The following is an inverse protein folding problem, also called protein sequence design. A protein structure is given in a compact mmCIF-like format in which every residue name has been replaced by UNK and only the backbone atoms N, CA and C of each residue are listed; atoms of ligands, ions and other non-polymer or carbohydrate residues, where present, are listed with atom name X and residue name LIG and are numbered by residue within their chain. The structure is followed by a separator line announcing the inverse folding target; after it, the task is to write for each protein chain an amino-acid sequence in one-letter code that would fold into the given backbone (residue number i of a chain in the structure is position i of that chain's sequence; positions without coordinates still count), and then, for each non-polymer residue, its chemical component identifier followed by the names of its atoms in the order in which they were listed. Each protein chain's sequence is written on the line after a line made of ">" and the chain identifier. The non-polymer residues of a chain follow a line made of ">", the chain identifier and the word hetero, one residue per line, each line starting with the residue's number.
data_IF_659074501554
#
_entry.id   IF_659074501554
#
_cell.length_a   1.000
_cell.length_b   1.000
_cell.length_c   1.000
_cell.angle_alpha   90.00
_cell.angle_beta   90.00
_cell.angle_gamma   90.00
#
_symmetry.space_group_name_H-M   'P 1'
#
loop_
_entity.id
_entity.type
_entity.pdbx_description
1 polymer ?
#
# COMPACT_ATOMS: atom_id res chain seq x y z
N UNK A 1 -12.26 -1.08 17.70
CA UNK A 1 -11.24 -0.44 16.53
C UNK A 1 -11.88 1.31 16.27
N UNK A 2 -10.66 2.03 16.47
CA UNK A 2 -11.12 3.16 16.08
C UNK A 2 -10.96 3.40 14.23
N UNK A 3 -11.60 3.91 13.49
CA UNK A 3 -11.28 4.11 12.10
C UNK A 3 -10.07 4.90 11.96
N UNK A 4 -8.97 4.57 11.41
CA UNK A 4 -7.91 5.92 10.77
C UNK A 4 -9.01 6.92 10.39
N UNK A 5 -9.02 8.16 10.75
CA UNK A 5 -9.06 9.16 9.54
C UNK A 5 -8.26 9.31 8.80
N UNK A 6 -6.60 8.74 8.51
CA UNK A 6 -5.84 8.99 7.57
C UNK A 6 -5.99 8.18 6.41
N UNK A 7 -6.13 7.16 6.74
CA UNK A 7 -6.74 6.58 5.41
C UNK A 7 -7.72 6.92 4.13
N UNK A 8 -9.16 7.48 4.82
CA UNK A 8 -10.06 7.81 4.34
C UNK A 8 -9.91 9.05 3.55
N UNK A 9 -8.24 9.54 3.30
CA UNK A 9 -7.51 10.33 2.46
C UNK A 9 -6.84 10.48 1.89
N UNK A 10 -6.62 9.40 1.70
CA UNK A 10 -5.34 8.62 0.81
C UNK A 10 -5.57 8.45 -0.89
N UNK A 11 -5.95 9.86 -1.61
CA UNK A 11 -6.43 10.14 -2.60
C UNK A 11 -6.01 8.73 -3.79
N UNK A 12 -4.38 8.51 -3.51
CA UNK A 12 -3.59 7.83 -4.24
C UNK A 12 -3.73 6.53 -4.27
N UNK A 13 -3.68 5.86 -3.10
CA UNK A 13 -3.79 4.40 -2.37
C UNK A 13 -5.48 4.61 -3.48
N UNK A 14 -6.32 5.34 -3.34
CA UNK A 14 -7.96 5.22 -4.06
C UNK A 14 -7.82 5.08 -5.09
N UNK A 15 -7.33 5.34 -5.51
CA UNK A 15 -6.85 5.93 -7.34
C UNK A 15 -6.15 4.38 -7.97
N UNK A 16 -5.15 4.18 -6.80
CA UNK A 16 -4.82 2.16 -7.46
C UNK A 16 -5.29 1.35 -6.83
N UNK A 17 -6.91 1.16 -6.63
CA UNK A 17 -7.58 0.33 -5.93
C UNK A 17 -6.76 -0.02 -4.64
N UNK A 18 -5.93 0.14 -3.71
CA UNK A 18 -5.31 0.00 -2.81
C UNK A 18 -6.52 -0.06 -1.54
N UNK A 19 -7.18 -0.80 -0.77
CA UNK A 19 -8.02 -0.97 0.54
C UNK A 19 -7.45 -1.43 1.86
N UNK A 20 -7.08 -0.67 2.78
CA UNK A 20 -6.83 -0.94 4.42
C UNK A 20 -7.42 -2.12 5.12
N UNK A 21 -7.35 -2.98 5.28
CA UNK A 21 -8.04 -3.88 5.59
C UNK A 21 -7.74 -3.87 7.51
N UNK A 22 -6.96 -4.08 7.82
CA UNK A 22 -6.66 -3.92 9.35
C UNK A 22 -5.27 -3.16 9.28
N UNK A 23 -4.88 -2.53 11.09
CA UNK A 23 -4.29 -1.75 11.01
C UNK A 23 -3.93 -1.39 12.55
N UNK A 24 -2.66 -1.86 12.84
CA UNK A 24 -2.04 -1.55 14.69
C UNK A 24 -0.52 -0.96 14.25
N UNK A 25 -0.10 -0.60 15.41
CA UNK A 25 1.24 -0.23 15.62
C UNK A 25 2.42 -1.72 15.16
N UNK A 26 1.82 -2.61 15.58
CA UNK A 26 3.01 -4.29 14.95
C UNK A 26 2.12 -4.50 13.67
N UNK A 27 1.07 -4.40 12.74
CA UNK A 27 1.30 -4.56 11.18
C UNK A 27 0.31 -3.68 10.72
N UNK A 28 -0.04 -3.83 9.93
CA UNK A 28 -1.01 -2.96 9.03
C UNK A 28 -1.13 -4.52 7.31
N UNK A 29 -2.46 -4.25 7.17
CA UNK A 29 -2.84 -5.42 6.09
C UNK A 29 -3.35 -4.60 5.14
N UNK A 30 -2.95 -4.30 3.80
CA UNK A 30 -3.49 -3.77 2.83
C UNK A 30 -3.86 -4.66 1.81
N UNK A 31 -5.10 -4.29 0.82
CA UNK A 31 -4.60 -5.52 -0.61
C UNK A 31 -4.79 -4.20 -1.60
N UNK A 32 -4.95 -5.06 -2.87
CA UNK A 32 -4.94 -4.04 -3.69
C UNK A 32 -5.85 -4.81 -5.13
N UNK A 33 -6.98 -4.42 -5.98
CA UNK A 33 -7.28 -4.91 -6.95
C UNK A 33 -6.45 -4.57 -8.42
N UNK A 34 -6.38 -5.64 -8.98
CA UNK A 34 -5.63 -5.79 -9.91
C UNK A 34 -6.53 -6.29 -11.68
N UNK A 35 -5.79 -4.82 -12.14
CA UNK A 35 -6.81 -4.65 -13.64
C UNK A 35 -5.94 -4.31 -14.43
N UNK A 36 -6.27 -4.11 -16.22
CA UNK A 36 -5.37 -3.78 -17.02
C UNK A 36 -4.38 -2.39 -16.88
N UNK A 37 -5.42 -1.24 -15.85
CA UNK A 37 -3.99 -0.42 -15.63
C UNK A 37 -2.95 -0.77 -14.62
N UNK A 38 -3.37 -2.10 -14.14
CA UNK A 38 -2.42 -2.69 -13.06
C UNK A 38 -0.99 -3.16 -13.83
N UNK A 39 -0.90 -3.54 -14.82
CA UNK A 39 -0.13 -3.90 -15.69
C UNK A 39 0.90 -3.20 -16.25
N UNK A 40 2.44 -3.63 -16.53
CA UNK A 40 3.74 -3.04 -17.39
C UNK A 40 3.39 -3.73 -19.02
N UNK A 41 4.50 -2.64 -19.51
CA UNK A 41 4.31 -3.01 -20.64
C UNK A 41 4.41 -4.43 -21.62
N UNK A 42 5.17 -5.12 -20.69
CA UNK A 42 5.35 -6.73 -21.22
C UNK A 42 3.98 -7.34 -20.41
N UNK A 43 2.76 -6.76 -19.90
CA UNK A 43 1.64 -7.83 -19.32
C UNK A 43 1.83 -8.43 -18.04
N UNK A 44 2.82 -8.12 -17.19
CA UNK A 44 2.67 -8.67 -15.68
C UNK A 44 2.90 -7.34 -15.12
N UNK A 45 2.62 -7.81 -13.51
CA UNK A 45 2.07 -6.63 -12.71
C UNK A 45 2.91 -5.79 -12.47
N UNK A 46 2.68 -4.03 -12.98
CA UNK A 46 3.48 -3.36 -12.46
C UNK A 46 4.40 -3.40 -11.10
N UNK A 47 5.73 -3.29 -10.89
CA UNK A 47 6.37 -3.18 -9.85
C UNK A 47 5.90 -1.78 -9.02
N UNK A 48 5.78 -0.57 -9.50
CA UNK A 48 5.03 0.92 -8.89
C UNK A 48 4.28 0.57 -8.15
N UNK A 49 2.74 -0.69 -8.78
CA UNK A 49 1.90 -0.91 -7.95
C UNK A 49 2.01 -1.65 -6.22
N UNK A 50 3.13 -2.44 -6.70
CA UNK A 50 3.63 -3.34 -5.59
C UNK A 50 4.12 -2.99 -4.49
N UNK A 51 5.14 -1.77 -5.23
CA UNK A 51 5.85 -1.14 -4.07
C UNK A 51 4.63 -0.03 -3.83
N UNK A 52 3.92 0.90 -4.25
CA UNK A 52 2.67 1.60 -3.62
C UNK A 52 1.93 0.92 -2.59
N UNK A 53 1.64 -0.21 -2.97
CA UNK A 53 0.96 -1.31 -1.71
C UNK A 53 1.61 -1.62 -0.88
N UNK A 54 2.53 -1.64 -0.75
CA UNK A 54 3.71 -2.00 0.62
C UNK A 54 4.39 -0.28 1.18
N UNK A 55 4.59 0.77 0.34
CA UNK A 55 4.45 2.18 1.10
C UNK A 55 3.21 2.37 1.61
N UNK A 56 2.19 2.28 1.50
CA UNK A 56 0.51 1.91 1.75
C UNK A 56 0.45 1.66 3.23
N UNK A 57 0.87 0.12 2.82
CA UNK A 57 0.63 -0.79 4.02
C UNK A 57 1.96 -0.01 5.15
N UNK A 58 2.86 0.29 4.74
CA UNK A 58 4.09 0.71 5.76
C UNK A 58 3.66 1.87 6.65
N UNK A 59 2.94 2.99 5.82
CA UNK A 59 2.27 4.09 5.77
C UNK A 59 0.67 4.06 7.08
N UNK A 60 0.26 2.95 7.01
CA UNK A 60 -0.86 2.76 8.15
C UNK A 60 -0.40 2.42 9.10
N UNK A 61 1.08 1.52 9.17
CA UNK A 61 1.43 0.76 10.59
C UNK A 61 1.81 1.99 10.99
N UNK A 62 2.67 2.80 10.70
CA UNK A 62 3.71 3.64 11.15
C UNK A 62 2.74 4.74 11.68
N UNK A 63 1.53 5.23 11.19
CA UNK A 63 0.75 6.52 11.66
C UNK A 63 -0.41 5.52 12.24
N UNK A 64 -0.69 4.52 12.72
CA UNK A 64 -1.83 3.53 13.50
C UNK A 64 -1.89 4.26 15.07
N UNK A 65 -0.59 5.01 15.49
CA UNK A 65 -0.80 6.00 16.81
C UNK A 65 -1.17 7.25 16.87
N UNK A 66 -0.97 7.97 17.49
CA UNK A 66 -1.03 9.25 17.88
C UNK A 66 0.10 10.21 17.04
N UNK A 67 0.91 10.00 16.63
CA UNK A 67 2.40 10.56 16.07
C UNK A 67 1.81 10.85 14.39
N UNK A 68 2.30 11.67 13.86
CA UNK A 68 2.34 11.84 12.87
C UNK A 68 3.99 11.08 12.10
N UNK A 69 3.93 10.64 11.16
CA UNK A 69 5.16 9.55 10.38
C UNK A 69 5.36 10.22 8.85
N UNK A 70 6.52 10.42 8.62
CA UNK A 70 6.59 10.45 6.65
C UNK A 70 8.12 9.57 7.25
N UNK A 71 7.45 8.67 5.84
CA UNK A 71 8.65 8.08 5.36
C UNK A 71 9.63 8.87 4.54
N UNK A 72 10.85 9.05 4.82
CA UNK A 72 12.21 9.33 4.15
C UNK A 72 12.85 8.73 2.81
N UNK A 73 12.57 7.28 3.25
CA UNK A 73 13.81 6.44 2.63
C UNK A 73 13.05 4.92 2.19
N UNK A 74 12.35 4.33 1.28
CA UNK A 74 12.29 2.64 1.17
C UNK A 74 13.00 1.99 0.42
N UNK A 75 13.51 0.99 0.39
CA UNK A 75 13.87 -0.20 -0.30
C UNK A 75 13.01 -1.24 -0.83
N UNK A 76 12.54 -1.96 -1.77
CA UNK A 76 11.65 -2.64 -2.17
C UNK A 76 12.79 -3.80 -3.07
N UNK A 77 12.65 -4.93 -2.75
CA UNK A 77 13.66 -6.49 -3.55
C UNK A 77 12.18 -6.75 -3.74
N UNK A 78 12.11 -7.14 -5.39
CA UNK A 78 11.24 -8.08 -6.30
C UNK A 78 11.63 -9.50 -6.12
N UNK A 79 10.90 -10.38 -5.21
CA UNK A 79 12.14 -11.49 -4.95
C UNK A 79 11.52 -12.95 -6.54
N UNK A 80 10.37 -12.47 -6.91
CA UNK A 80 9.77 -13.04 -7.87
C UNK A 80 8.92 -12.17 -8.68
N UNK A 81 8.47 -13.09 -9.96
CA UNK A 81 7.23 -12.67 -10.88
C UNK A 81 5.96 -12.97 -9.63
N UNK A 82 5.17 -11.33 -9.51
CA UNK A 82 3.94 -11.18 -9.24
C UNK A 82 3.23 -12.61 -9.99
N UNK A 83 1.97 -12.77 -9.15
CA UNK A 83 1.01 -13.56 -10.05
C UNK A 83 -0.63 -13.41 -9.32
N UNK A 84 -1.15 -12.74 -10.17
CA UNK A 84 -2.44 -11.83 -10.27
C UNK A 84 -3.03 -11.80 -11.45
#
# INVERSE_FOLDING_TARGET
>A
MRESKQFDRDRFAEWLGIELLEQSFDQAICRVSIGENSRNALGGIHGGLIFSLADVAFACACNAGQGTYIGLQAEIRYMSAPKG
#
